data_IF_484899225338
#
_entry.id   IF_484899225338
#
_cell.length_a   1.000
_cell.length_b   1.000
_cell.length_c   1.000
_cell.angle_alpha   90.00
_cell.angle_beta   90.00
_cell.angle_gamma   90.00
#
_symmetry.space_group_name_H-M   'P 1'
#
loop_
_entity.id
_entity.type
_entity.pdbx_description
1 polymer ?
#
# COMPACT_ATOMS: atom_id res chain seq x y z
N UNK A 1 57.59 48.54 49.23
CA UNK A 1 58.91 49.34 48.64
C UNK A 1 57.84 50.30 47.85
N UNK A 2 57.43 51.50 47.99
CA UNK A 2 57.10 53.01 47.69
C UNK A 2 56.27 52.74 45.86
N UNK A 3 55.13 53.03 45.77
CA UNK A 3 54.86 54.52 46.69
C UNK A 3 54.00 54.95 45.22
N UNK A 4 52.51 55.09 45.73
CA UNK A 4 51.61 56.32 45.51
C UNK A 4 52.46 57.29 44.44
N UNK A 5 51.14 57.92 43.77
CA UNK A 5 50.30 59.06 43.78
C UNK A 5 48.93 59.20 42.85
N UNK A 6 48.04 59.96 43.55
CA UNK A 6 47.05 60.30 43.36
C UNK A 6 47.21 61.87 42.19
N UNK A 7 45.71 62.45 41.62
CA UNK A 7 45.64 63.65 41.33
C UNK A 7 44.27 63.59 40.06
N UNK A 8 43.34 63.90 40.55
CA UNK A 8 42.25 65.18 40.90
C UNK A 8 41.83 65.46 39.83
N UNK A 9 40.64 64.79 39.33
CA UNK A 9 39.46 66.34 39.08
C UNK A 9 39.55 66.97 37.54
N UNK A 10 38.44 67.23 37.21
CA UNK A 10 37.81 67.78 35.68
C UNK A 10 36.53 67.73 35.84
N UNK A 11 35.09 68.54 36.28
CA UNK A 11 33.72 67.82 36.16
C UNK A 11 33.43 68.56 34.65
N UNK A 12 32.81 68.39 33.78
CA UNK A 12 31.96 69.53 32.98
C UNK A 12 31.31 68.17 32.06
N UNK A 13 30.05 68.79 32.41
CA UNK A 13 28.84 68.25 31.57
C UNK A 13 28.51 68.76 30.37
N UNK A 14 27.83 67.58 29.78
CA UNK A 14 27.19 67.56 28.62
C UNK A 14 26.03 67.17 28.43
N UNK A 15 24.84 67.67 27.76
CA UNK A 15 23.58 66.60 27.81
C UNK A 15 23.31 65.69 27.35
N UNK A 16 22.63 64.77 27.26
CA UNK A 16 22.31 63.49 26.65
C UNK A 16 21.28 63.90 26.02
N UNK A 17 21.25 63.67 24.70
CA UNK A 17 20.18 63.84 23.86
C UNK A 17 19.71 62.01 23.61
N UNK A 18 18.37 61.69 24.18
CA UNK A 18 17.77 60.69 24.15
C UNK A 18 17.59 60.51 22.20
N UNK A 19 18.20 59.60 21.80
CA UNK A 19 17.23 58.99 20.51
C UNK A 19 16.84 57.78 21.00
N UNK A 20 15.38 57.83 20.62
CA UNK A 20 14.91 56.42 20.67
C UNK A 20 14.92 55.46 19.33
N UNK A 21 15.82 54.94 19.74
CA UNK A 21 16.06 53.60 18.33
C UNK A 21 14.87 52.80 18.20
N UNK A 22 14.05 52.95 17.42
CA UNK A 22 13.15 51.87 17.30
C UNK A 22 13.53 50.53 16.49
N UNK A 23 13.64 49.12 17.38
CA UNK A 23 14.33 48.34 17.10
C UNK A 23 12.49 47.48 16.24
N UNK A 24 12.51 47.65 15.17
CA UNK A 24 11.90 47.13 14.11
C UNK A 24 12.13 45.47 14.33
N UNK A 25 11.35 44.58 15.12
CA UNK A 25 11.25 43.25 14.81
C UNK A 25 10.42 43.08 13.41
N UNK A 26 11.82 42.92 12.34
CA UNK A 26 11.07 42.06 11.24
C UNK A 26 10.74 40.57 11.92
N UNK A 27 9.32 40.97 11.64
CA UNK A 27 8.52 39.64 11.62
C UNK A 27 8.65 38.99 10.05
N UNK A 28 10.17 37.92 10.11
CA UNK A 28 10.13 36.96 8.84
C UNK A 28 8.46 36.38 8.81
N UNK A 29 7.72 36.50 8.17
CA UNK A 29 6.69 35.96 7.15
C UNK A 29 7.33 34.44 6.40
N UNK A 30 7.17 33.48 7.30
CA UNK A 30 7.42 32.48 6.62
C UNK A 30 6.51 32.07 5.55
N UNK A 31 6.34 32.50 4.36
CA UNK A 31 5.96 32.41 3.34
C UNK A 31 5.16 31.08 3.12
N UNK A 32 4.76 30.53 4.05
CA UNK A 32 3.94 29.26 3.91
C UNK A 32 3.33 29.49 2.04
N UNK A 33 3.75 29.07 1.53
CA UNK A 33 3.90 28.74 -0.09
C UNK A 33 2.36 27.00 0.36
N UNK A 34 1.50 28.23 -0.15
CA UNK A 34 -0.39 27.17 0.40
C UNK A 34 0.02 26.10 -1.00
N UNK A 35 -0.26 25.04 -0.11
CA UNK A 35 -0.12 23.76 -1.07
C UNK A 35 -0.70 24.00 -2.31
N UNK A 36 -0.24 23.72 -3.51
CA UNK A 36 -1.12 24.01 -4.44
C UNK A 36 -2.66 22.99 -4.34
N UNK A 37 -3.87 23.95 -5.00
CA UNK A 37 -5.34 23.64 -4.91
C UNK A 37 -5.21 22.52 -5.61
N UNK A 38 -5.57 21.62 -5.22
CA UNK A 38 -6.11 20.17 -5.60
C UNK A 38 -6.98 20.18 -6.84
N UNK A 39 -6.97 19.47 -8.54
CA UNK A 39 -7.82 19.23 -9.05
C UNK A 39 -8.96 18.69 -8.80
N UNK A 40 -9.96 19.32 -9.98
CA UNK A 40 -11.22 18.60 -9.95
C UNK A 40 -11.44 17.34 -10.65
N UNK A 41 -12.16 16.45 -10.40
CA UNK A 41 -12.58 15.14 -11.17
C UNK A 41 -11.54 14.21 -11.55
N UNK A 42 -11.15 13.79 -12.63
CA UNK A 42 -9.95 12.75 -12.54
C UNK A 42 -8.80 13.82 -13.25
N UNK A 43 -8.53 14.92 -13.40
CA UNK A 43 -7.36 15.69 -13.47
C UNK A 43 -6.43 15.42 -12.01
N UNK A 44 -7.37 15.43 -10.94
CA UNK A 44 -6.93 15.14 -9.41
C UNK A 44 -5.35 13.76 -10.18
N UNK A 45 -5.41 12.85 -10.46
CA UNK A 45 -5.08 11.69 -10.62
C UNK A 45 -3.73 11.63 -11.51
N UNK A 46 -3.47 12.37 -12.52
CA UNK A 46 -2.92 12.97 -13.56
C UNK A 46 -1.90 14.48 -13.23
N UNK A 47 -0.99 14.38 -12.00
CA UNK A 47 -0.22 15.91 -12.08
C UNK A 47 0.60 15.97 -13.29
N UNK A 48 1.08 17.18 -13.37
CA UNK A 48 2.04 17.87 -14.44
C UNK A 48 3.58 16.71 -13.77
N UNK A 49 4.57 16.59 -14.80
CA UNK A 49 5.59 15.25 -14.53
C UNK A 49 6.62 16.50 -13.52
N UNK A 50 6.43 17.60 -14.10
CA UNK A 50 7.73 18.41 -13.20
C UNK A 50 6.81 18.67 -11.26
N UNK A 51 5.68 18.43 -11.21
CA UNK A 51 5.22 18.39 -9.56
C UNK A 51 5.76 16.94 -9.02
N UNK A 52 5.96 15.76 -9.61
CA UNK A 52 5.96 14.78 -9.10
C UNK A 52 7.48 14.42 -8.20
N UNK A 53 8.71 14.96 -8.66
CA UNK A 53 10.33 14.76 -8.44
C UNK A 53 9.93 15.41 -6.62
N UNK A 54 10.08 14.88 -5.57
CA UNK A 54 10.39 15.33 -4.57
C UNK A 54 10.46 13.93 -3.31
N UNK A 55 10.38 14.20 -1.96
CA UNK A 55 10.62 13.63 -1.23
C UNK A 55 9.46 12.83 -1.00
N UNK A 56 9.90 11.23 -1.07
CA UNK A 56 8.80 9.81 -1.15
C UNK A 56 7.88 10.48 0.63
N UNK A 57 7.16 9.73 -0.21
CA UNK A 57 5.78 9.95 1.10
C UNK A 57 5.22 11.72 1.06
N UNK A 58 5.72 12.86 0.67
CA UNK A 58 5.38 14.18 0.58
C UNK A 58 4.15 14.31 0.05
N UNK A 59 3.11 15.35 0.26
CA UNK A 59 1.84 15.35 -0.62
C UNK A 59 1.94 16.26 -1.33
N UNK A 60 1.50 15.55 -2.78
CA UNK A 60 1.66 16.49 -3.97
C UNK A 60 0.32 17.69 -3.70
N UNK A 61 -1.03 17.44 -3.54
CA UNK A 61 -1.83 17.77 -3.13
C UNK A 61 -3.18 16.92 -2.40
N UNK A 62 -4.27 17.62 -1.33
CA UNK A 62 -5.31 16.95 -1.14
C UNK A 62 -7.01 17.88 -1.55
N UNK A 63 -7.58 16.76 -1.38
CA UNK A 63 -8.67 17.67 -0.94
C UNK A 63 -9.83 17.01 -0.48
N UNK A 64 -10.71 17.38 0.67
CA UNK A 64 -12.22 16.93 1.40
C UNK A 64 -12.60 15.87 0.77
N UNK A 65 -12.90 14.38 0.75
CA UNK A 65 -13.74 13.62 0.80
C UNK A 65 -14.86 13.46 1.23
N UNK A 66 -16.40 13.52 0.56
CA UNK A 66 -17.08 13.30 1.30
C UNK A 66 -18.04 11.88 0.27
N UNK A 67 -18.63 11.39 1.43
CA UNK A 67 -19.19 9.88 0.90
C UNK A 67 -17.98 8.94 0.89
N UNK A 68 -18.52 7.95 -0.30
CA UNK A 68 -18.11 6.98 -0.31
C UNK A 68 -16.42 7.56 -1.44
N UNK A 69 -15.37 6.98 -1.10
CA UNK A 69 -14.81 5.59 -0.08
C UNK A 69 -14.30 6.28 0.71
N UNK A 70 -14.47 7.13 1.59
CA UNK A 70 -13.75 7.72 2.65
C UNK A 70 -15.24 7.00 3.73
N UNK A 71 -15.09 6.99 5.25
CA UNK A 71 -15.31 6.25 6.35
C UNK A 71 -16.45 7.10 7.08
N UNK A 72 -17.17 6.81 7.50
CA UNK A 72 -18.32 7.50 8.62
C UNK A 72 -17.87 7.69 9.96
N UNK A 73 -18.01 9.34 10.47
CA UNK A 73 -17.44 9.86 11.85
C UNK A 73 -15.96 10.33 11.39
N UNK A 74 -15.65 10.22 10.22
CA UNK A 74 -14.09 10.87 10.17
C UNK A 74 -13.74 11.98 9.13
N UNK A 75 -12.89 12.87 9.37
CA UNK A 75 -12.69 13.82 8.63
C UNK A 75 -11.86 13.06 7.33
N UNK A 76 -12.03 12.83 5.99
CA UNK A 76 -11.99 12.18 5.33
C UNK A 76 -11.16 12.98 4.05
N UNK A 77 -9.92 12.87 3.36
CA UNK A 77 -8.98 12.94 2.24
C UNK A 77 -8.70 12.33 1.28
N UNK A 78 -9.32 12.53 -0.25
CA UNK A 78 -8.27 12.72 -1.03
C UNK A 78 -6.69 12.67 -1.16
N UNK A 79 -5.94 11.74 -1.45
CA UNK A 79 -4.84 12.45 -1.35
C UNK A 79 -3.86 12.00 -2.36
N UNK A 80 -2.80 12.81 -3.21
CA UNK A 80 -2.05 12.55 -3.74
C UNK A 80 -0.49 12.66 -3.45
N UNK A 81 0.37 11.72 -3.12
CA UNK A 81 1.61 12.27 -2.65
C UNK A 81 2.63 11.34 -3.75
N UNK A 82 3.86 11.48 -3.42
CA UNK A 82 4.77 10.88 -3.92
C UNK A 82 5.31 10.05 -3.39
N UNK A 83 5.69 8.98 -4.02
CA UNK A 83 6.53 7.51 -3.57
C UNK A 83 7.78 6.70 -4.92
N UNK A 84 7.87 5.31 -4.61
CA UNK A 84 8.98 5.42 -5.87
C UNK A 84 8.80 4.02 -5.84
N UNK A 85 9.03 3.96 -7.57
CA UNK A 85 8.70 2.55 -8.41
C UNK A 85 9.86 1.63 -8.54
N UNK A 86 9.36 0.84 -8.80
CA UNK A 86 10.34 -0.44 -8.70
C UNK A 86 12.10 -0.36 -9.56
N UNK A 87 11.63 0.61 -10.75
CA UNK A 87 13.36 1.05 -11.09
C UNK A 87 13.43 2.31 -10.22
N UNK A 88 12.96 3.21 -9.11
CA UNK A 88 13.91 3.82 -8.23
C UNK A 88 13.36 5.27 -8.28
N UNK A 89 12.60 5.41 -9.69
CA UNK A 89 11.84 6.86 -10.30
C UNK A 89 10.62 7.44 -9.32
N UNK A 90 10.96 8.63 -9.15
CA UNK A 90 9.36 9.31 -8.37
C UNK A 90 8.45 8.97 -9.09
N UNK A 91 7.22 8.97 -8.63
CA UNK A 91 5.73 8.97 -9.19
C UNK A 91 4.64 9.01 -8.46
N UNK A 92 4.00 9.97 -8.58
CA UNK A 92 2.83 10.20 -8.15
C UNK A 92 1.43 8.45 -7.43
N UNK A 93 1.20 8.85 -6.35
CA UNK A 93 0.32 7.71 -5.76
C UNK A 93 -0.54 8.77 -5.26
N UNK A 94 -2.11 7.83 -5.70
CA UNK A 94 -3.16 8.62 -4.99
C UNK A 94 -4.18 7.25 -3.75
N UNK A 95 -4.60 7.92 -2.76
CA UNK A 95 -5.29 7.36 -2.02
C UNK A 95 -6.35 8.45 -0.83
N UNK A 96 -6.79 8.01 -0.05
CA UNK A 96 -7.39 8.16 1.11
C UNK A 96 -7.02 8.04 2.17
N UNK A 97 -7.36 8.92 3.18
CA UNK A 97 -7.03 9.39 4.56
C UNK A 97 -8.13 9.73 5.49
N UNK A 98 -8.52 9.06 6.33
CA UNK A 98 -9.41 8.75 7.14
C UNK A 98 -9.11 9.23 8.45
N UNK A 99 -9.64 10.29 9.14
CA UNK A 99 -9.17 11.00 10.62
C UNK A 99 -10.48 10.69 11.63
N UNK A 100 -10.20 9.92 12.42
CA UNK A 100 -11.40 10.23 13.36
C UNK A 100 -11.91 11.57 14.13
N UNK A 101 -12.93 11.91 14.06
CA UNK A 101 -13.84 13.04 14.40
C UNK A 101 -13.05 12.74 16.16
N UNK A 102 -12.89 14.42 16.64
CA UNK A 102 -12.90 14.72 18.12
C UNK A 102 -11.11 14.85 18.32
N UNK A 103 -11.21 14.90 19.77
CA UNK A 103 -9.81 15.40 20.05
C UNK A 103 -8.86 14.00 20.40
N UNK A 104 -7.81 13.98 19.43
CA UNK A 104 -6.90 13.06 19.26
C UNK A 104 -6.66 12.61 20.97
N UNK A 105 -6.40 11.10 21.39
CA UNK A 105 -5.79 11.16 22.13
C UNK A 105 -4.28 11.33 22.18
N UNK A 106 -3.67 11.23 24.02
CA UNK A 106 -2.16 11.81 23.85
C UNK A 106 -1.34 11.21 23.43
N UNK A 107 -0.43 11.61 22.35
CA UNK A 107 0.63 11.11 21.25
C UNK A 107 -0.01 11.26 20.19
N UNK A 108 -1.32 11.57 19.86
CA UNK A 108 -2.06 11.39 18.59
C UNK A 108 -3.18 9.91 18.16
N UNK A 109 -3.55 9.94 17.25
CA UNK A 109 -4.44 8.69 16.46
C UNK A 109 -3.37 7.71 15.89
N UNK A 110 -3.26 6.77 16.39
CA UNK A 110 -2.28 5.35 15.88
C UNK A 110 -2.68 4.98 14.47
N UNK A 111 -2.09 5.06 13.88
CA UNK A 111 -2.52 4.80 12.02
C UNK A 111 -2.51 3.32 11.86
N UNK A 112 -3.44 3.10 10.97
CA UNK A 112 -3.79 2.03 10.15
C UNK A 112 -3.28 1.87 9.16
N UNK A 113 -2.12 1.48 8.20
CA UNK A 113 -1.84 1.52 6.50
C UNK A 113 -2.54 0.44 5.98
N UNK A 114 -3.75 0.63 5.33
CA UNK A 114 -4.66 -0.16 4.99
C UNK A 114 -3.97 -0.72 3.42
N UNK A 115 -3.39 -2.13 3.35
CA UNK A 115 -2.81 -2.42 2.03
C UNK A 115 -4.17 -3.07 0.84
N UNK A 116 -4.89 -3.02 0.20
CA UNK A 116 -6.27 -3.16 -0.37
C UNK A 116 -5.47 -4.82 -1.62
N UNK A 117 -6.76 -5.45 -1.15
CA UNK A 117 -6.40 -6.84 -2.25
C UNK A 117 -6.97 -6.54 -4.11
N UNK A 118 -6.52 -7.42 -5.10
CA UNK A 118 -6.25 -7.01 -6.39
C UNK A 118 -7.69 -6.07 -6.94
N UNK A 119 -8.23 -5.38 -7.57
CA UNK A 119 -8.94 -4.43 -8.15
C UNK A 119 -8.98 -4.79 -9.55
N UNK A 120 -7.61 -4.90 -9.79
CA UNK A 120 -7.04 -4.75 -11.57
C UNK A 120 -5.76 -3.95 -11.68
N UNK A 121 -5.45 -3.98 -12.42
CA UNK A 121 -4.45 -2.41 -12.94
C UNK A 121 -4.52 -1.64 -13.68
N UNK A 122 -6.15 -1.48 -13.99
CA UNK A 122 -5.91 -0.14 -15.37
C UNK A 122 -6.40 0.98 -13.96
N UNK A 123 -6.04 2.12 -14.40
CA UNK A 123 -6.70 3.26 -13.84
C UNK A 123 -8.21 3.22 -13.56
N UNK A 124 -8.93 2.90 -14.02
CA UNK A 124 -10.38 2.78 -13.48
C UNK A 124 -10.36 1.64 -12.28
N UNK A 125 -9.71 1.02 -11.74
CA UNK A 125 -9.73 0.42 -10.69
C UNK A 125 -9.18 0.62 -9.23
N UNK A 126 -8.37 1.68 -9.35
CA UNK A 126 -7.82 2.42 -8.16
C UNK A 126 -9.31 2.38 -7.20
N UNK A 127 -9.37 2.07 -6.23
CA UNK A 127 -10.10 1.96 -4.82
C UNK A 127 -10.67 4.01 -4.57
N UNK A 128 -9.57 4.37 -4.18
CA UNK A 128 -10.28 5.83 -4.05
C UNK A 128 -11.01 6.68 -5.44
N UNK A 129 -11.27 5.93 -6.26
CA UNK A 129 -12.13 6.02 -7.66
C UNK A 129 -13.70 5.56 -6.98
N UNK A 130 -13.69 4.17 -6.26
CA UNK A 130 -14.91 3.84 -5.58
C UNK A 130 -16.05 4.80 -5.34
N UNK A 131 -16.74 5.69 -6.26
CA UNK A 131 -17.48 6.61 -5.60
C UNK A 131 -19.07 6.14 -5.80
N UNK A 132 -19.33 5.09 -6.19
CA UNK A 132 -20.18 4.71 -6.22
C UNK A 132 -20.87 2.98 -6.55
N UNK A 133 -22.25 2.35 -6.69
CA UNK A 133 -21.99 0.92 -7.29
C UNK A 133 -21.40 1.13 -8.22
N UNK A 134 -21.44 1.81 -9.17
CA UNK A 134 -20.90 1.23 -10.63
C UNK A 134 -19.89 1.72 -10.65
N UNK A 135 -18.44 1.68 -9.53
CA UNK A 135 -17.19 1.22 -9.90
C UNK A 135 -16.94 -0.74 -9.89
N UNK A 136 -16.16 -0.77 -10.80
CA UNK A 136 -15.83 -2.05 -11.18
C UNK A 136 -15.74 -3.38 -9.93
N UNK A 137 -14.77 -3.23 -8.54
CA UNK A 137 -14.60 -3.37 -7.90
C UNK A 137 -15.14 -3.24 -6.48
N UNK A 138 -16.29 -2.95 -6.68
CA UNK A 138 -17.21 -2.08 -5.49
C UNK A 138 -17.74 -2.96 -4.34
N UNK A 139 -18.03 -4.08 -5.24
CA UNK A 139 -18.75 -5.27 -3.69
C UNK A 139 -17.53 -5.39 -3.09
N UNK A 140 -16.13 -5.98 -3.47
CA UNK A 140 -15.12 -5.90 -2.88
C UNK A 140 -14.57 -5.19 -2.22
N UNK A 141 -14.27 -4.08 -2.82
CA UNK A 141 -14.02 -2.72 -1.61
C UNK A 141 -15.12 -2.13 -0.38
N UNK A 142 -16.37 -2.42 -0.67
CA UNK A 142 -16.96 -1.98 0.20
C UNK A 142 -17.06 -3.39 1.48
N UNK A 143 -16.45 -4.94 1.52
CA UNK A 143 -16.27 -5.10 2.28
C UNK A 143 -15.10 -5.27 3.25
N UNK A 144 -13.85 -3.82 2.27
CA UNK A 144 -13.08 -3.83 2.93
C UNK A 144 -12.94 -2.69 3.99
N UNK A 145 -14.16 -2.02 2.73
CA UNK A 145 -14.34 -0.97 3.93
C UNK A 145 -15.48 -0.68 5.33
N UNK A 146 -16.01 -2.34 5.08
CA UNK A 146 -16.28 -2.59 7.01
C UNK A 146 -14.97 -2.63 7.84
N UNK A 147 -13.50 -3.94 7.43
CA UNK A 147 -13.02 -3.88 8.20
C UNK A 147 -12.43 -2.36 8.73
N UNK A 148 -11.98 -1.13 7.61
CA UNK A 148 -11.46 0.18 7.94
C UNK A 148 -11.95 0.66 8.24
N UNK A 149 -13.85 0.38 8.33
CA UNK A 149 -14.43 1.40 9.53
C UNK A 149 -14.48 0.58 11.01
N UNK A 150 -14.64 -0.09 10.96
CA UNK A 150 -14.41 -0.82 13.16
C UNK A 150 -12.93 -0.44 12.94
N UNK A 151 -12.27 -0.51 12.49
CA UNK A 151 -10.72 -0.02 12.72
C UNK A 151 -10.57 1.52 13.29
N UNK A 152 -11.21 2.61 11.97
CA UNK A 152 -11.21 3.59 12.78
C UNK A 152 -12.58 4.34 13.98
N UNK A 153 -13.43 3.46 14.34
CA UNK A 153 -14.75 3.33 15.23
C UNK A 153 -13.83 2.70 16.53
N UNK A 154 -12.77 1.66 16.88
CA UNK A 154 -11.67 1.35 17.38
C UNK A 154 -10.89 2.98 17.82
N UNK A 155 -10.92 3.80 17.46
CA UNK A 155 -9.77 4.61 17.15
C UNK A 155 -8.82 4.78 16.72
N UNK A 156 -8.58 4.39 15.40
CA UNK A 156 -7.43 4.49 15.21
C UNK A 156 -7.53 5.11 13.56
N UNK A 157 -6.93 6.11 13.16
CA UNK A 157 -6.35 7.06 11.52
C UNK A 157 -6.43 5.66 10.57
N UNK A 158 -6.80 5.77 9.37
CA UNK A 158 -6.91 4.81 8.39
C UNK A 158 -6.34 5.46 7.60
N UNK A 159 -5.11 5.02 6.47
CA UNK A 159 -4.70 5.34 5.68
C UNK A 159 -4.86 4.22 4.67
N UNK A 160 -5.22 4.58 3.22
CA UNK A 160 -5.80 3.68 2.08
C UNK A 160 -5.29 3.89 1.15
N UNK A 161 -3.68 3.08 0.71
CA UNK A 161 -3.18 3.31 -0.66
C UNK A 161 -3.83 3.23 -1.97
N UNK A 162 -3.64 3.45 -2.91
CA UNK A 162 -3.58 2.57 -4.24
C UNK A 162 -3.10 2.36 -4.90
N UNK A 163 -2.03 2.33 -4.47
CA UNK A 163 -0.55 1.93 -5.36
C UNK A 163 -0.45 2.68 -6.07
N UNK A 164 1.26 2.50 -6.47
CA UNK A 164 1.82 2.95 -7.85
C UNK A 164 1.35 2.59 -9.02
N UNK A 165 1.17 3.11 -10.11
CA UNK A 165 0.24 3.25 -11.15
C UNK A 165 -0.86 2.53 -11.47
N UNK A 166 -1.97 2.62 -10.06
CA UNK A 166 -3.08 2.46 -10.13
C UNK A 166 -4.00 3.59 -10.06
N UNK A 167 -4.56 4.02 -11.36
CA UNK A 167 -5.36 5.02 -11.00
C UNK A 167 -4.72 6.28 -11.89
N UNK A 168 -3.11 6.73 -11.47
CA UNK A 168 -2.28 7.72 -11.52
C UNK A 168 -0.79 7.34 -12.81
N UNK A 169 -0.48 8.25 -13.63
CA UNK A 169 0.09 7.86 -14.60
C UNK A 169 1.57 6.85 -14.39
N UNK A 170 1.48 6.24 -15.63
CA UNK A 170 2.47 4.24 -15.03
C UNK A 170 1.78 2.96 -14.89
N UNK A 171 2.21 2.25 -15.27
CA UNK A 171 1.71 0.86 -14.87
C UNK A 171 2.18 0.05 -13.72
N UNK A 172 0.35 -0.24 -12.82
CA UNK A 172 0.47 -0.70 -11.78
C UNK A 172 1.42 -2.13 -11.48
N UNK A 173 2.76 -1.48 -10.45
CA UNK A 173 3.76 -2.97 -10.07
C UNK A 173 2.66 -4.04 -9.11
N UNK A 174 1.85 -4.36 -10.21
CA UNK A 174 1.06 -5.75 -9.22
C UNK A 174 1.67 -6.68 -8.62
N UNK A 175 2.12 -7.17 -7.58
CA UNK A 175 2.88 -8.28 -7.18
C UNK A 175 3.94 -7.71 -6.50
N UNK A 176 4.72 -6.72 -7.31
CA UNK A 176 5.78 -6.43 -7.00
C UNK A 176 6.36 -6.26 -5.43
N UNK A 177 6.61 -6.49 -4.72
CA UNK A 177 6.61 -6.86 -2.72
C UNK A 177 7.16 -5.17 -1.96
N UNK A 178 8.32 -5.00 -2.99
CA UNK A 178 8.95 -3.80 -2.81
C UNK A 178 8.15 -2.17 -3.25
N UNK A 179 7.61 -2.37 -4.16
CA UNK A 179 7.11 -1.09 -5.07
C UNK A 179 5.58 -0.65 -3.63
N UNK A 180 5.04 -1.72 -3.70
CA UNK A 180 3.80 -1.94 -2.89
C UNK A 180 3.82 -1.77 -1.32
N UNK A 181 4.92 -2.00 -0.72
CA UNK A 181 5.61 -2.07 0.59
C UNK A 181 5.48 -0.11 0.68
N UNK A 182 6.61 0.26 -0.26
CA UNK A 182 7.07 1.94 -0.47
C UNK A 182 5.81 2.66 -0.39
N UNK A 183 4.63 2.49 -1.37
CA UNK A 183 3.38 3.01 -1.52
C UNK A 183 2.39 3.13 -0.06
N UNK A 184 2.41 1.75 1.20
CA UNK A 184 1.94 1.43 1.79
C UNK A 184 2.91 2.50 2.94
N UNK A 185 3.89 2.46 2.87
CA UNK A 185 4.54 3.24 4.16
C UNK A 185 4.68 4.64 3.79
N UNK A 186 4.86 5.16 2.58
CA UNK A 186 4.94 6.65 2.00
C UNK A 186 3.12 7.31 2.46
N UNK A 187 2.30 6.50 1.80
CA UNK A 187 1.05 6.93 2.24
C UNK A 187 0.51 7.33 4.28
N UNK A 188 1.60 6.64 4.61
CA UNK A 188 1.48 6.80 6.00
C UNK A 188 2.37 8.30 6.74
N UNK A 189 3.21 8.44 5.87
CA UNK A 189 3.83 10.00 5.72
C UNK A 189 2.97 11.02 5.20
N UNK A 190 2.38 10.71 4.61
CA UNK A 190 1.34 11.66 3.75
C UNK A 190 -0.12 11.70 4.63
N UNK A 191 -0.57 10.75 5.14
CA UNK A 191 -1.55 11.40 6.66
C UNK A 191 -1.08 12.02 7.42
N UNK A 192 0.33 11.87 7.90
CA UNK A 192 0.88 12.88 8.83
C UNK A 192 1.02 14.16 8.78
N UNK A 193 1.52 14.28 7.14
CA UNK A 193 1.60 16.39 6.81
C UNK A 193 0.03 16.24 6.62
N UNK A 194 -0.81 15.60 6.43
CA UNK A 194 -2.20 15.87 6.89
C UNK A 194 -2.77 16.39 7.29
N UNK A 195 -2.45 15.96 8.55
CA UNK A 195 -3.03 15.96 9.61
C UNK A 195 -1.93 15.30 10.62
N UNK A 196 -1.33 16.63 11.30
CA UNK A 196 -0.25 16.24 12.38
C UNK A 196 -1.37 15.75 13.93
N UNK A 197 -2.47 15.59 14.26
CA UNK A 197 -2.76 14.72 15.14
C UNK A 197 -2.83 12.85 15.01
N UNK A 198 -2.37 12.66 13.65
CA UNK A 198 -1.79 10.86 13.76
C UNK A 198 -0.29 10.97 14.52
N UNK A 199 -0.71 10.06 15.02
CA UNK A 199 0.74 9.62 15.88
C UNK A 199 1.79 8.83 14.63
N UNK A 200 2.83 8.94 15.28
CA UNK A 200 4.00 8.27 14.56
C UNK A 200 4.26 6.59 14.74
N UNK A 201 3.58 6.17 15.54
CA UNK A 201 3.21 4.70 15.89
C UNK A 201 1.91 4.10 14.98
N UNK A 202 2.29 3.47 14.00
CA UNK A 202 1.46 2.80 13.00
C UNK A 202 1.58 1.30 12.56
N UNK A 203 0.60 0.62 12.46
CA UNK A 203 1.06 -0.90 11.81
C UNK A 203 0.38 -0.89 10.39
N UNK A 204 0.46 -1.67 9.45
CA UNK A 204 0.21 -2.21 8.24
C UNK A 204 -0.87 -3.37 8.05
N UNK A 205 -1.91 -3.09 7.65
CA UNK A 205 -2.97 -4.41 7.13
C UNK A 205 -3.02 -4.29 6.27
N UNK A 206 -2.95 -6.10 5.41
CA UNK A 206 -3.41 -5.98 4.27
C UNK A 206 -4.55 -7.25 3.93
N UNK A 207 -4.99 -7.45 2.47
CA UNK A 207 -5.67 -8.62 2.26
C UNK A 207 -5.34 -9.02 1.01
N UNK A 208 -5.03 -10.01 0.47
CA UNK A 208 -4.62 -11.04 -0.36
C UNK A 208 -3.23 -10.25 -1.10
N UNK A 209 -2.78 -9.66 -2.42
CA UNK A 209 -2.33 -8.66 -2.92
C UNK A 209 -2.03 -7.57 -1.75
N UNK A 210 -2.68 -7.07 -1.06
CA UNK A 210 -2.33 -6.43 0.27
C UNK A 210 -2.01 -7.21 1.42
N UNK A 211 -1.98 -8.03 1.66
CA UNK A 211 -1.11 -9.20 2.37
C UNK A 211 -0.22 -9.36 2.40
N UNK A 212 0.32 -9.41 1.21
CA UNK A 212 2.10 -9.78 0.23
C UNK A 212 2.42 -8.40 0.56
N UNK A 213 1.90 -6.96 0.54
CA UNK A 213 2.35 -5.56 0.08
C UNK A 213 2.55 -5.87 2.40
N UNK A 214 1.51 -6.00 3.09
CA UNK A 214 1.78 -5.80 4.13
C UNK A 214 3.16 -6.73 4.63
N UNK A 215 3.30 -7.70 4.53
CA UNK A 215 4.34 -8.23 5.07
C UNK A 215 5.93 -7.81 4.73
N UNK A 216 5.90 -7.06 2.94
CA UNK A 216 7.13 -6.70 2.26
C UNK A 216 7.26 -4.95 3.40
N UNK A 217 6.09 -4.64 3.70
CA UNK A 217 6.23 -3.19 4.64
C UNK A 217 6.87 -3.81 5.98
N UNK A 218 6.08 -4.58 6.45
CA UNK A 218 6.87 -5.03 8.15
C UNK A 218 8.35 -5.22 7.63
N UNK A 219 8.54 -5.82 6.38
CA UNK A 219 10.63 -5.93 6.32
C UNK A 219 11.27 -4.35 6.22
N UNK A 220 10.23 -3.53 5.10
CA UNK A 220 11.35 -2.65 4.78
C UNK A 220 10.97 -1.49 5.42
N UNK A 221 9.78 -1.06 6.01
CA UNK A 221 9.31 -0.04 6.31
C UNK A 221 9.61 0.64 7.23
N UNK A 222 10.16 0.40 8.34
CA UNK A 222 11.07 0.30 9.22
C UNK A 222 12.67 1.15 8.78
N UNK A 223 12.98 0.96 7.84
CA UNK A 223 14.35 1.77 7.17
C UNK A 223 13.90 2.73 5.90
N UNK A 224 12.54 2.34 5.40
CA UNK A 224 12.03 3.32 4.71
C UNK A 224 11.18 4.66 4.87
N UNK A 225 11.21 4.37 6.26
CA UNK A 225 10.39 5.82 7.26
C UNK A 225 11.06 5.91 8.48
N UNK A 226 12.14 5.60 8.67
CA UNK A 226 12.71 5.65 10.04
C UNK A 226 12.69 6.70 11.15
N UNK A 227 11.82 7.58 10.65
CA UNK A 227 11.42 8.65 11.53
C UNK A 227 9.97 8.36 12.23
N UNK A 228 9.10 6.81 11.63
CA UNK A 228 7.69 6.73 11.79
C UNK A 228 8.25 4.95 12.67
N UNK A 229 7.26 4.69 13.90
CA UNK A 229 7.16 3.35 14.79
C UNK A 229 6.68 2.61 13.85
N UNK A 230 6.51 1.46 13.19
CA UNK A 230 5.97 0.22 12.97
C UNK A 230 5.83 -0.31 13.59
N UNK A 231 4.74 -1.00 14.14
CA UNK A 231 4.50 -1.94 15.71
C UNK A 231 4.13 -3.21 14.94
N UNK A 232 3.89 -3.09 14.01
CA UNK A 232 3.97 -4.84 13.41
C UNK A 232 3.14 -4.69 12.32
N UNK A 233 2.97 -5.88 11.06
CA UNK A 233 1.91 -5.99 9.72
C UNK A 233 0.92 -7.38 10.33
N UNK A 234 -0.47 -7.30 9.77
CA UNK A 234 -1.36 -8.18 9.93
C UNK A 234 -1.38 -8.60 8.44
N UNK A 235 -1.29 -9.63 8.01
CA UNK A 235 -1.59 -10.22 6.24
C UNK A 235 -2.77 -11.10 6.17
N UNK A 236 -4.33 -11.18 5.93
CA UNK A 236 -5.43 -11.58 5.34
C UNK A 236 -5.22 -12.33 4.16
N UNK A 237 -5.24 -13.56 4.35
CA UNK A 237 -4.88 -14.29 3.07
C UNK A 237 -3.91 -14.03 1.81
N UNK A 238 -2.59 -13.30 2.49
CA UNK A 238 -1.37 -13.26 1.67
C UNK A 238 -1.10 -13.63 0.41
N UNK A 239 -1.50 -12.51 -0.47
CA UNK A 239 -0.84 -13.66 -1.83
C UNK A 239 0.67 -14.26 -1.96
N UNK A 240 0.92 -15.32 -2.33
CA UNK A 240 1.93 -16.23 -2.13
C UNK A 240 2.10 -17.27 -3.58
N UNK A 241 3.84 -17.55 -3.13
CA UNK A 241 3.57 -18.87 -4.48
C UNK A 241 3.34 -18.81 -6.02
N UNK A 242 3.86 -17.12 -6.36
CA UNK A 242 3.80 -16.86 -7.69
C UNK A 242 4.33 -17.60 -8.45
N UNK A 243 5.67 -18.03 -8.01
CA UNK A 243 6.27 -18.80 -8.92
C UNK A 243 5.99 -20.44 -9.51
N UNK A 244 5.16 -20.64 -7.99
CA UNK A 244 4.76 -22.02 -8.39
C UNK A 244 3.53 -22.26 -9.43
N UNK A 245 2.60 -21.29 -9.17
CA UNK A 245 1.45 -21.35 -9.68
C UNK A 245 1.81 -20.87 -11.76
N UNK A 246 2.78 -20.38 -11.59
CA UNK A 246 3.74 -20.37 -13.51
C UNK A 246 3.73 -21.75 -13.49
N UNK A 247 4.65 -22.36 -12.54
CA UNK A 247 4.74 -23.66 -13.00
C UNK A 247 3.90 -24.55 -13.50
N UNK A 248 2.75 -24.44 -12.21
CA UNK A 248 1.00 -25.24 -12.97
C UNK A 248 0.48 -24.87 -14.11
N UNK A 249 0.78 -23.82 -14.26
CA UNK A 249 0.16 -23.18 -15.53
C UNK A 249 1.66 -24.23 -16.58
N UNK A 250 2.45 -23.93 -16.91
CA UNK A 250 3.06 -25.01 -17.62
C UNK A 250 2.85 -26.89 -17.53
N UNK A 251 2.68 -27.15 -16.44
CA UNK A 251 2.31 -28.18 -16.46
C UNK A 251 0.85 -28.70 -17.06
N UNK A 252 -0.04 -27.59 -17.04
CA UNK A 252 -1.53 -27.57 -17.53
C UNK A 252 -1.09 -27.67 -19.03
N UNK A 253 0.13 -26.87 -19.74
CA UNK A 253 0.15 -26.37 -20.98
C UNK A 253 0.47 -27.95 -21.54
N UNK A 254 1.29 -28.42 -20.86
CA UNK A 254 1.39 -29.95 -20.93
C UNK A 254 0.67 -31.23 -21.20
N UNK A 255 -0.17 -30.62 -20.15
CA UNK A 255 -1.17 -31.94 -19.84
C UNK A 255 -2.78 -31.62 -21.61
N UNK A 256 -2.90 -30.67 -21.61
CA UNK A 256 -3.40 -29.79 -23.01
C UNK A 256 -4.78 -30.30 -22.47
N UNK A 257 -6.29 -29.98 -22.78
CA UNK A 257 -7.98 -30.46 -22.21
C UNK A 257 -7.73 -30.81 -20.96
N UNK A 258 -7.12 -32.08 -20.79
CA UNK A 258 -7.59 -32.49 -19.70
C UNK A 258 -6.92 -31.89 -18.40
N UNK A 259 -6.44 -30.35 -18.57
CA UNK A 259 -6.12 -29.89 -17.77
C UNK A 259 -7.19 -28.88 -17.15
N UNK A 260 -8.07 -28.22 -18.02
CA UNK A 260 -9.63 -27.56 -17.46
C UNK A 260 -10.37 -28.07 -16.16
N UNK A 261 -10.01 -27.94 -15.25
CA UNK A 261 -10.33 -28.17 -14.12
C UNK A 261 -11.04 -27.04 -13.82
N UNK A 262 -12.82 -26.66 -13.17
CA UNK A 262 -13.20 -25.23 -12.54
C UNK A 262 -12.38 -24.78 -11.78
N UNK A 263 -11.64 -25.23 -10.67
CA UNK A 263 -11.40 -25.03 -9.36
C UNK A 263 -9.70 -24.27 -10.41
N UNK A 264 -8.99 -24.99 -11.21
CA UNK A 264 -8.13 -24.13 -11.85
C UNK A 264 -8.14 -22.64 -12.68
N UNK A 265 -9.00 -22.63 -12.97
CA UNK A 265 -9.83 -21.45 -13.72
C UNK A 265 -10.07 -20.39 -12.66
N UNK A 266 -10.45 -20.78 -11.55
CA UNK A 266 -11.05 -19.49 -10.75
C UNK A 266 -9.42 -18.71 -10.33
N UNK A 267 -8.80 -18.80 -10.24
CA UNK A 267 -7.44 -18.34 -10.07
C UNK A 267 -6.73 -17.70 -11.73
N UNK A 268 -7.13 -17.82 -12.54
CA UNK A 268 -6.70 -17.85 -14.03
C UNK A 268 -6.80 -16.00 -14.09
N UNK A 269 -7.99 -15.23 -13.90
CA UNK A 269 -8.02 -13.70 -13.96
C UNK A 269 -7.06 -13.18 -13.55
N UNK A 270 -6.30 -13.68 -12.66
CA UNK A 270 -4.83 -13.05 -11.89
C UNK A 270 -3.73 -13.00 -12.01
N UNK A 271 -3.46 -13.99 -13.81
CA UNK A 271 -2.76 -14.49 -14.27
C UNK A 271 -1.86 -13.53 -14.94
N UNK A 272 -2.95 -12.99 -15.96
CA UNK A 272 -2.45 -11.83 -16.60
C UNK A 272 -1.97 -10.60 -16.10
N UNK A 273 -2.21 -10.14 -14.81
CA UNK A 273 -1.89 -9.04 -13.61
C UNK A 273 -0.77 -9.67 -13.25
N UNK A 274 -0.06 -10.76 -12.93
CA UNK A 274 0.73 -10.89 -12.47
C UNK A 274 2.08 -10.66 -13.58
N UNK A 275 1.79 -11.30 -14.66
CA UNK A 275 2.88 -11.20 -16.27
C UNK A 275 3.04 -9.50 -16.19
N UNK A 276 1.79 -8.84 -16.06
CA UNK A 276 1.99 -7.18 -16.50
C UNK A 276 2.40 -6.18 -15.42
N UNK A 277 2.63 -6.87 -13.79
CA UNK A 277 2.88 -6.20 -13.34
C UNK A 277 4.76 -6.84 -13.08
N UNK A 278 5.27 -8.13 -13.03
CA UNK A 278 6.32 -8.29 -12.94
C UNK A 278 6.97 -7.61 -14.16
N UNK A 279 6.28 -7.41 -15.73
CA UNK A 279 7.16 -6.34 -16.41
C UNK A 279 7.58 -5.05 -16.39
N UNK A 280 6.77 -4.48 -14.92
CA UNK A 280 7.72 -3.01 -14.49
C UNK A 280 8.73 -3.17 -14.03
N UNK A 281 8.99 -4.47 -13.73
CA UNK A 281 10.35 -4.56 -13.10
C UNK A 281 11.58 -5.11 -14.17
N UNK A 282 10.49 -5.32 -15.10
CA UNK A 282 11.94 -5.98 -16.45
C UNK A 282 12.24 -7.26 -16.41
N UNK A 283 13.26 -7.70 -17.54
CA UNK A 283 13.84 -8.63 -17.53
C UNK A 283 13.20 -10.01 -18.36
N UNK A 284 11.97 -9.43 -19.24
CA UNK A 284 11.70 -10.67 -19.93
C UNK A 284 10.55 -10.48 -21.42
N UNK A 285 10.69 -11.10 -21.92
CA UNK A 285 9.43 -10.70 -22.17
C UNK A 285 7.90 -11.69 -22.82
N UNK A 286 7.36 -11.32 -22.05
CA UNK A 286 5.57 -12.44 -22.16
C UNK A 286 5.61 -13.28 -23.52
N UNK A 287 6.14 -12.49 -24.62
CA UNK A 287 5.68 -13.34 -25.72
C UNK A 287 6.71 -14.52 -26.63
N UNK A 288 8.00 -14.58 -25.36
CA UNK A 288 8.97 -15.51 -24.95
C UNK A 288 8.60 -17.18 -24.44
N UNK A 289 6.83 -16.63 -23.53
CA UNK A 289 6.69 -17.87 -22.59
C UNK A 289 4.88 -18.07 -23.09
N UNK A 290 4.11 -17.09 -23.53
CA UNK A 290 2.79 -17.07 -23.78
C UNK A 290 2.59 -17.38 -25.01
N UNK A 291 1.33 -18.18 -25.29
CA UNK A 291 0.69 -18.38 -26.28
C UNK A 291 0.56 -17.29 -26.93
N UNK A 292 0.33 -17.27 -28.48
CA UNK A 292 0.14 -15.81 -28.93
C UNK A 292 -1.29 -15.59 -28.72
N UNK A 293 -2.29 -16.10 -28.90
CA UNK A 293 -3.86 -16.22 -27.84
C UNK A 293 -3.89 -15.22 -26.40
N UNK A 294 -3.04 -15.68 -25.68
CA UNK A 294 -2.77 -14.96 -24.52
C UNK A 294 -1.95 -13.86 -24.24
N UNK A 295 -0.99 -13.70 -25.34
CA UNK A 295 -0.28 -12.49 -26.03
C UNK A 295 -1.47 -11.52 -26.18
N UNK A 296 -1.53 -11.95 -26.86
CA UNK A 296 -3.43 -10.86 -27.21
C UNK A 296 -4.43 -10.99 -26.50
N UNK A 297 -4.51 -11.13 -25.61
CA UNK A 297 -5.36 -10.91 -24.25
C UNK A 297 -4.96 -9.95 -23.37
N UNK A 298 -3.38 -10.62 -23.22
CA UNK A 298 -2.82 -9.26 -22.12
C UNK A 298 -3.36 -7.88 -21.81
N UNK A 299 -3.44 -6.86 -22.83
CA UNK A 299 -3.93 -6.08 -23.51
C UNK A 299 -4.80 -5.78 -22.82
N UNK A 300 -5.77 -6.79 -22.45
CA UNK A 300 -7.09 -6.67 -21.55
C UNK A 300 -7.08 -5.78 -19.81
N UNK A 301 -6.00 -6.10 -19.68
CA UNK A 301 -5.29 -6.30 -18.03
C UNK A 301 -5.55 -4.06 -18.00
N UNK A 302 -4.88 -3.52 -18.96
CA UNK A 302 -5.26 -2.33 -18.93
C UNK A 302 -5.88 -1.60 -19.16
N UNK A 303 -7.16 -1.88 -19.24
CA UNK A 303 -8.73 -1.71 -19.86
C UNK A 303 -9.86 -1.81 -18.53
N UNK A 304 -9.59 -3.09 -18.43
CA UNK A 304 -10.47 -3.74 -17.37
C UNK A 304 -9.86 -4.23 -16.12
N UNK A 305 -10.78 -4.08 -15.13
CA UNK A 305 -11.12 -4.61 -13.84
C UNK A 305 -10.95 -6.21 -13.59
N UNK A 306 -10.68 -6.61 -12.31
CA UNK A 306 -10.79 -8.12 -11.81
C UNK A 306 -12.18 -8.90 -12.37
N UNK A 307 -13.20 -8.12 -11.95
CA UNK A 307 -14.66 -8.60 -12.08
C UNK A 307 -14.79 -8.40 -13.62
N UNK A 308 -14.43 -7.83 -14.59
CA UNK A 308 -14.35 -7.87 -16.33
C UNK A 308 -13.52 -8.90 -16.44
N UNK A 309 -12.47 -8.87 -15.81
CA UNK A 309 -11.39 -10.06 -16.74
C UNK A 309 -11.92 -11.63 -15.75
N UNK A 310 -12.62 -11.86 -14.77
CA UNK A 310 -13.39 -12.63 -14.75
C UNK A 310 -14.34 -13.59 -15.67
N UNK A 311 -14.87 -12.68 -16.45
CA UNK A 311 -15.92 -13.68 -17.36
C UNK A 311 -15.27 -14.11 -19.03
N UNK A 312 -16.29 -14.91 -19.12
CA UNK A 312 -15.66 -16.19 -20.61
C UNK A 312 -15.18 -15.21 -21.37
N UNK A 313 -15.41 -13.95 -21.95
CA UNK A 313 -15.06 -13.22 -23.11
C UNK A 313 -13.90 -12.71 -22.68
N UNK A 314 -13.41 -12.61 -21.81
CA UNK A 314 -11.98 -12.52 -21.36
C UNK A 314 -10.85 -13.56 -20.90
N UNK A 315 -10.74 -13.28 -20.02
CA UNK A 315 -9.29 -14.47 -19.47
C UNK A 315 -9.75 -15.61 -19.09
N UNK A 316 -11.12 -15.72 -18.52
CA UNK A 316 -11.83 -17.35 -18.11
C UNK A 316 -12.27 -17.89 -19.12
N UNK A 317 -12.36 -17.52 -20.49
CA UNK A 317 -12.87 -18.08 -21.55
C UNK A 317 -11.10 -18.85 -22.24
N UNK A 318 -10.38 -18.31 -21.42
CA UNK A 318 -9.18 -19.20 -22.14
C UNK A 318 -9.21 -20.59 -21.54
N UNK A 319 -9.00 -21.38 -21.97
CA UNK A 319 -7.84 -22.85 -21.35
C UNK A 319 -6.86 -22.72 -20.53
N UNK A 320 -6.75 -22.86 -19.38
CA UNK A 320 -5.56 -23.18 -18.20
C UNK A 320 -4.78 -23.74 -19.74
N UNK A 321 -4.59 -24.40 -19.89
CA UNK A 321 -3.63 -25.21 -20.74
C UNK A 321 -3.20 -24.08 -22.23
N UNK A 322 -4.26 -23.04 -22.18
CA UNK A 322 -3.78 -22.71 -23.80
C UNK A 322 -2.61 -20.67 -23.21
N UNK A 323 -2.47 -20.77 -21.87
CA UNK A 323 -2.10 -19.37 -21.45
C UNK A 323 -0.41 -19.60 -21.84
N UNK A 324 0.25 -20.90 -21.55
CA UNK A 324 1.79 -20.83 -21.37
C UNK A 324 2.42 -22.26 -22.60
N UNK A 325 3.04 -21.66 -23.71
CA UNK A 325 3.78 -22.65 -24.39
C UNK A 325 4.12 -23.53 -23.47
N UNK A 326 4.07 -24.95 -24.09
CA UNK A 326 4.70 -26.05 -22.96
C UNK A 326 6.45 -25.85 -23.17
N UNK A 327 6.92 -25.33 -24.26
CA UNK A 327 8.31 -25.13 -24.52
C UNK A 327 8.74 -23.44 -24.12
N UNK A 328 7.80 -22.63 -23.53
CA UNK A 328 8.65 -20.98 -23.84
C UNK A 328 9.38 -20.62 -22.53
N UNK A 329 9.85 -19.68 -22.36
CA UNK A 329 11.27 -19.89 -21.61
C UNK A 329 10.77 -18.91 -20.41
N UNK A 330 10.20 -19.48 -18.76
CA UNK A 330 9.64 -19.20 -17.73
C UNK A 330 11.29 -18.54 -16.94
N UNK A 331 12.12 -18.56 -17.32
CA UNK A 331 13.21 -18.18 -16.55
C UNK A 331 13.38 -16.46 -16.04
N UNK A 332 13.40 -15.59 -16.99
CA UNK A 332 13.07 -14.56 -16.90
C UNK A 332 12.07 -14.11 -15.72
N UNK A 333 10.55 -14.43 -16.29
CA UNK A 333 9.39 -14.02 -15.08
C UNK A 333 9.78 -14.60 -13.71
N UNK A 334 10.41 -16.28 -13.62
CA UNK A 334 10.32 -16.69 -12.93
C UNK A 334 11.36 -15.91 -11.54
N UNK A 335 12.32 -15.55 -11.88
CA UNK A 335 13.36 -14.86 -11.40
C UNK A 335 12.69 -13.59 -10.54
N UNK A 336 11.94 -13.00 -11.47
CA UNK A 336 11.25 -11.48 -11.00
C UNK A 336 10.07 -12.36 -9.64
N UNK A 337 9.30 -13.21 -9.79
CA UNK A 337 8.20 -13.65 -9.15
C UNK A 337 9.19 -13.87 -7.77
N UNK A 338 10.49 -15.35 -7.63
CA UNK A 338 10.63 -15.56 -6.41
C UNK A 338 11.23 -14.39 -5.79
N UNK A 339 11.86 -13.56 -6.34
CA UNK A 339 12.47 -12.02 -5.74
C UNK A 339 10.94 -11.70 -5.06
N UNK A 340 9.70 -11.69 -5.61
CA UNK A 340 8.54 -11.00 -4.94
C UNK A 340 7.82 -11.88 -3.88
N UNK A 341 8.48 -13.15 -4.03
CA UNK A 341 7.72 -13.92 -2.84
C UNK A 341 7.96 -13.39 -1.52
N UNK A 342 6.70 -13.32 -0.22
CA UNK A 342 6.68 -12.88 0.98
C UNK A 342 7.54 -13.59 1.59
N UNK A 343 8.56 -15.15 1.28
CA UNK A 343 9.62 -15.26 1.91
C UNK A 343 11.22 -14.75 1.10
N UNK A 344 11.30 -14.00 0.50
CA UNK A 344 12.22 -13.51 0.17
C UNK A 344 12.46 -12.29 0.86
N UNK A 345 11.97 -11.64 2.16
CA UNK A 345 12.04 -10.59 3.03
C UNK A 345 12.03 -11.29 4.28
N UNK A 346 12.85 -10.59 5.33
CA UNK A 346 12.60 -11.00 6.88
C UNK A 346 12.53 -9.65 7.62
N UNK A 347 11.61 -9.96 8.88
CA UNK A 347 11.38 -8.74 9.59
C UNK A 347 11.65 -9.81 10.71
N UNK A 348 11.81 -8.49 11.70
CA UNK A 348 12.12 -8.71 13.37
C UNK A 348 10.79 -8.15 14.11
N UNK A 349 9.72 -7.60 13.17
CA UNK A 349 8.82 -7.20 13.53
C UNK A 349 7.27 -8.05 13.84
N UNK A 350 6.58 -8.14 14.52
CA UNK A 350 5.57 -9.06 14.75
C UNK A 350 4.38 -9.17 13.14
N UNK A 351 3.80 -10.33 13.02
CA UNK A 351 3.31 -10.28 11.95
C UNK A 351 2.29 -11.18 12.33
N UNK A 352 0.65 -10.95 11.60
CA UNK A 352 -0.36 -11.81 12.77
C UNK A 352 -0.78 -12.24 10.55
N UNK A 353 -0.82 -13.40 10.50
CA UNK A 353 -1.40 -14.23 9.46
C UNK A 353 -2.35 -14.62 9.62
N UNK A 354 -3.40 -14.45 8.93
CA UNK A 354 -4.88 -14.91 9.03
C UNK A 354 -5.50 -15.90 7.92
N UNK A 355 -6.02 -16.75 7.65
CA UNK A 355 -5.76 -18.19 6.52
C UNK A 355 -7.45 -18.49 6.33
N UNK A 356 -8.20 -18.33 6.14
CA UNK A 356 -9.64 -19.50 5.40
C UNK A 356 -8.93 -20.59 4.96
N UNK A 357 -9.66 -21.70 5.58
CA UNK A 357 -9.40 -23.10 5.01
C UNK A 357 -10.12 -23.47 3.48
N UNK A 358 -10.63 -22.73 3.49
CA UNK A 358 -11.79 -22.84 2.21
C UNK A 358 -11.42 -22.16 0.99
N UNK A 359 -10.27 -21.19 0.92
CA UNK A 359 -9.67 -20.21 0.13
C UNK A 359 -9.32 -21.13 -0.88
N UNK A 360 -9.75 -20.77 -2.24
CA UNK A 360 -9.08 -21.40 -3.27
C UNK A 360 -8.20 -20.21 -4.35
N UNK A 361 -8.31 -19.15 -4.13
CA UNK A 361 -7.64 -18.14 -4.62
C UNK A 361 -6.06 -18.24 -4.15
N UNK A 362 -5.83 -18.04 -3.23
CA UNK A 362 -4.75 -18.20 -2.21
C UNK A 362 -4.88 -19.58 -1.08
N UNK A 363 -4.53 -20.70 -1.83
CA UNK A 363 -4.77 -21.79 -1.38
C UNK A 363 -3.97 -22.22 0.25
N UNK A 364 -4.60 -22.20 0.93
CA UNK A 364 -3.77 -22.85 2.44
C UNK A 364 -3.02 -23.12 2.69
N UNK A 365 -2.26 -24.43 1.80
CA UNK A 365 -1.20 -25.12 2.07
C UNK A 365 0.31 -24.35 1.61
N UNK A 366 -0.77 -23.28 0.51
CA UNK A 366 0.44 -22.60 0.01
C UNK A 366 1.32 -21.57 1.29
N UNK A 367 0.08 -20.69 2.06
CA UNK A 367 -0.33 -19.85 3.35
C UNK A 367 1.30 -20.99 4.19
N UNK A 368 0.43 -22.03 4.85
CA UNK A 368 1.27 -22.72 5.32
C UNK A 368 2.65 -23.02 5.41
N UNK A 369 3.02 -23.33 4.30
CA UNK A 369 4.51 -23.93 3.87
C UNK A 369 5.17 -21.84 4.04
N UNK A 370 4.46 -20.46 3.56
CA UNK A 370 5.31 -19.64 3.80
C UNK A 370 5.39 -19.18 5.25
N UNK A 371 4.90 -19.38 5.84
CA UNK A 371 4.84 -19.06 7.48
C UNK A 371 5.69 -20.00 7.76
N UNK A 372 5.65 -21.42 7.73
CA UNK A 372 6.81 -22.11 8.23
C UNK A 372 8.07 -21.58 7.60
N UNK A 373 8.27 -21.21 6.73
CA UNK A 373 9.35 -20.51 6.24
C UNK A 373 10.01 -19.33 6.74
N UNK A 374 9.31 -18.45 6.80
CA UNK A 374 9.06 -16.56 7.40
C UNK A 374 9.13 -17.30 9.35
N UNK A 375 8.74 -18.51 9.85
CA UNK A 375 8.96 -18.29 11.12
C UNK A 375 10.76 -19.21 11.31
N UNK A 376 11.05 -19.77 10.10
CA UNK A 376 12.80 -20.35 9.73
C UNK A 376 13.78 -18.87 10.17
N UNK A 377 13.11 -18.16 9.16
CA UNK A 377 13.71 -16.98 9.08
C UNK A 377 13.92 -16.29 10.13
N UNK A 378 13.29 -16.36 10.82
CA UNK A 378 13.59 -15.36 12.20
C UNK A 378 11.72 -14.72 12.35
N UNK A 379 10.84 -14.35 11.77
CA UNK A 379 9.92 -13.77 11.58
C UNK A 379 9.28 -13.80 12.74
N UNK A 380 9.08 -13.39 13.62
CA UNK A 380 7.40 -13.94 14.44
C UNK A 380 6.65 -13.78 13.95
N UNK A 381 5.62 -15.15 13.45
CA UNK A 381 4.65 -15.11 13.04
C UNK A 381 3.70 -15.65 14.18
N UNK A 382 2.24 -14.86 14.29
CA UNK A 382 1.35 -15.39 14.98
C UNK A 382 0.29 -15.72 13.61
N UNK A 383 0.32 -17.10 13.35
CA UNK A 383 -0.53 -17.70 12.65
C UNK A 383 -2.05 -18.57 12.84
N UNK A 384 -2.96 -17.84 12.44
CA UNK A 384 -4.24 -18.12 12.65
C UNK A 384 -5.15 -19.00 11.81
N UNK A 385 -5.52 -20.13 11.52
CA UNK A 385 -6.41 -20.67 10.44
C UNK A 385 -7.47 -21.81 10.56
N UNK A 386 -7.03 -22.75 12.00
CA UNK A 386 -8.03 -23.76 12.60
C UNK A 386 -9.39 -22.93 12.56
N UNK A 387 -9.31 -21.53 13.11
CA UNK A 387 -10.48 -21.31 13.31
C UNK A 387 -11.22 -20.61 12.26
N UNK A 388 -10.84 -20.19 10.96
CA UNK A 388 -11.14 -20.19 10.25
C UNK A 388 -11.85 -21.33 8.77
N UNK A 389 -12.12 -22.77 9.40
CA UNK A 389 -12.08 -23.59 8.49
C UNK A 389 -13.02 -23.39 7.74
N UNK A 390 -14.10 -22.78 7.95
CA UNK A 390 -14.99 -22.70 6.57
C UNK A 390 -15.30 -21.01 5.91
N UNK A 391 -13.80 -20.41 6.17
CA UNK A 391 -13.80 -19.12 5.56
C UNK A 391 -12.89 -18.83 3.92
N UNK A 392 -14.18 -18.98 2.95
CA UNK A 392 -12.80 -18.89 1.97
C UNK A 392 -12.18 -17.27 1.76
N UNK A 393 -11.45 -17.12 0.37
CA UNK A 393 -10.78 -15.59 0.35
C UNK A 393 -11.18 -14.54 0.53
N UNK A 394 -12.47 -14.01 0.61
CA UNK A 394 -13.11 -12.60 1.09
C UNK A 394 -13.68 -13.05 2.48
N UNK A 395 -14.70 -14.14 2.92
CA UNK A 395 -15.23 -14.38 4.09
C UNK A 395 -13.90 -14.42 5.07
N UNK A 396 -13.13 -14.19 5.24
CA UNK A 396 -11.94 -14.30 6.13
C UNK A 396 -11.59 -12.19 6.82
N UNK A 397 -12.23 -11.41 5.84
CA UNK A 397 -12.51 -10.09 5.94
C UNK A 397 -13.26 -9.80 7.11
N UNK A 398 -14.23 -10.61 7.39
CA UNK A 398 -15.65 -10.45 8.27
C UNK A 398 -15.25 -11.80 9.25
N UNK A 399 -14.61 -12.62 9.19
CA UNK A 399 -14.64 -13.52 10.37
C UNK A 399 -13.85 -13.70 10.58
N UNK A 400 -12.35 -13.00 10.43
CA UNK A 400 -11.19 -12.80 11.17
C UNK A 400 -10.77 -11.27 11.43
N UNK A 401 -12.20 -10.38 11.71
CA UNK A 401 -12.23 -9.12 12.22
C UNK A 401 -11.31 -9.14 13.52
N UNK A 402 -12.61 -9.58 14.45
CA UNK A 402 -12.58 -9.72 16.05
C UNK A 402 -11.07 -10.09 16.57
N UNK A 403 -10.44 -11.33 15.68
CA UNK A 403 -9.01 -11.50 15.63
C UNK A 403 -7.82 -10.53 15.26
N UNK A 404 -7.88 -9.99 14.20
CA UNK A 404 -7.40 -8.45 13.61
C UNK A 404 -7.46 -7.15 14.40
N UNK A 405 -8.49 -7.00 15.20
CA UNK A 405 -8.91 -5.95 16.20
C UNK A 405 -8.03 -6.20 17.79
N UNK A 406 -8.20 -7.42 17.90
CA UNK A 406 -7.82 -7.86 19.31
C UNK A 406 -5.83 -7.84 19.04
N UNK A 407 -5.69 -8.10 18.07
CA UNK A 407 -4.16 -8.34 17.63
C UNK A 407 -3.58 -6.91 17.37
N UNK A 408 -4.00 -6.17 17.21
CA UNK A 408 -4.01 -4.75 16.89
C UNK A 408 -3.60 -4.17 17.96
N UNK A 409 -5.01 -3.85 19.16
CA UNK A 409 -5.03 -3.24 20.11
C UNK A 409 -3.84 -3.90 21.19
N UNK A 410 -3.97 -5.10 21.01
CA UNK A 410 -2.68 -5.64 21.91
C UNK A 410 -1.13 -5.22 21.34
N UNK A 411 -0.89 -4.75 19.98
CA UNK A 411 0.65 -3.95 19.90
C UNK A 411 0.51 -2.62 19.77
N UNK A 412 -0.41 -2.21 20.01
CA UNK A 412 -0.07 -0.47 19.85
C UNK A 412 -0.59 -0.13 21.24
N UNK A 413 -0.64 -1.35 22.46
CA UNK A 413 -0.75 -1.29 24.42
C UNK A 413 -2.00 -0.89 24.52
N UNK A 414 -3.41 -1.05 23.63
CA UNK A 414 -4.45 -0.68 24.10
C UNK A 414 -5.39 -1.78 24.91
N UNK A 415 -4.86 -2.95 24.99
CA UNK A 415 -5.86 -4.15 24.95
C UNK A 415 -5.78 -4.28 27.10
#
# INVERSE_FOLDING_TARGET
MFLTKTSRSAVLGAAALLTAGSLLLGCSSTDTVAAPQAPAGLDFYTPQAETVPGEHGSVIWSRPLTGIPGLANADNHLVLYRSVDPKGESVAVSGVVAVPRGEAPAGGWPLISWAHGTTGIADACAPSRDTDESYPAHAYIARTRVVQQRLLDAGYAVAMTDYQGLGTPGRHSYLIGEAQARAVTDIARAARELAPSISTRWATIGHSQGGQAAIFTNAIGPTWAPELQLVGAAALAPANNNGSRLALLRAAAELGPAADAPERRAALPFAPLVIAGAETAGGFDPAAFLTPHAVDKLKLVDDNCIPALSTREQWTGIGVHEVVEPTGDLSGIRAVLDANEPTAVRSGLPLLVIQGRRDVIVVPEGTDAMVAQLRAAGTPVDYRTDEYADADHRAILESGLDTLLTWTDTHFGRA
#
